data_IF_530263980891
#
_entry.id   IF_530263980891
#
_cell.length_a   1.000
_cell.length_b   1.000
_cell.length_c   1.000
_cell.angle_alpha   90.00
_cell.angle_beta   90.00
_cell.angle_gamma   90.00
#
_symmetry.space_group_name_H-M   'P 1'
#
loop_
_entity.id
_entity.type
_entity.pdbx_description
1 polymer ?
#
# COMPACT_ATOMS: atom_id res chain seq x y z
N UNK A 1 -22.63 16.83 16.09
CA UNK A 1 -21.74 16.88 15.72
C UNK A 1 -20.83 16.00 15.36
N UNK A 2 -20.21 15.62 16.40
CA UNK A 2 -19.33 14.02 16.23
C UNK A 2 -20.00 12.82 16.12
N UNK A 3 -20.86 12.76 16.14
CA UNK A 3 -21.53 11.61 15.69
C UNK A 3 -22.05 11.48 14.71
N UNK A 4 -22.41 13.09 13.96
CA UNK A 4 -22.61 13.08 12.28
C UNK A 4 -21.52 12.67 11.51
N UNK A 5 -20.48 12.91 11.92
CA UNK A 5 -18.97 12.92 11.48
C UNK A 5 -18.90 11.12 11.42
N UNK A 6 -18.89 11.11 12.61
CA UNK A 6 -18.67 9.64 12.82
C UNK A 6 -19.26 8.55 11.82
N UNK A 7 -20.77 8.80 11.89
CA UNK A 7 -21.26 7.96 10.49
C UNK A 7 -21.01 8.34 9.34
N UNK A 8 -20.70 9.83 9.00
CA UNK A 8 -20.40 9.78 8.02
C UNK A 8 -18.74 8.89 7.07
N UNK A 9 -18.11 9.20 8.09
CA UNK A 9 -16.76 8.14 8.13
C UNK A 9 -16.82 6.97 7.97
N UNK A 10 -18.31 6.34 8.83
CA UNK A 10 -18.15 5.02 9.06
C UNK A 10 -18.64 4.42 7.89
N UNK A 11 -19.82 4.90 7.05
CA UNK A 11 -20.50 5.14 5.51
C UNK A 11 -19.37 4.77 4.41
N UNK A 12 -18.54 5.77 4.53
CA UNK A 12 -17.34 6.12 3.50
C UNK A 12 -16.91 4.99 3.29
N UNK A 13 -16.12 4.38 4.93
CA UNK A 13 -15.18 2.91 5.26
C UNK A 13 -15.95 2.03 4.48
N UNK A 14 -17.32 1.80 4.99
CA UNK A 14 -18.35 0.87 4.18
C UNK A 14 -18.07 1.20 2.45
N UNK A 15 -17.70 1.93 2.17
CA UNK A 15 -17.96 1.45 0.57
C UNK A 15 -17.10 0.86 0.05
N UNK A 16 -15.60 0.73 0.79
CA UNK A 16 -14.34 -0.29 0.52
C UNK A 16 -13.65 0.34 0.01
N UNK A 17 -12.31 -0.66 -0.39
CA UNK A 17 -10.99 -0.35 -1.10
C UNK A 17 -11.08 1.11 -2.12
N UNK A 18 -11.80 0.11 -3.05
CA UNK A 18 -11.81 1.10 -4.18
C UNK A 18 -12.49 2.75 -4.44
N UNK A 19 -13.49 2.91 -3.19
CA UNK A 19 -14.50 4.23 -3.23
C UNK A 19 -12.86 5.29 -2.08
N UNK A 20 -12.27 4.35 -1.33
CA UNK A 20 -11.35 5.23 -0.25
C UNK A 20 -9.91 5.84 -1.23
N UNK A 21 -9.91 4.51 -2.20
CA UNK A 21 -9.09 4.85 -3.14
C UNK A 21 -8.44 6.32 -3.82
N UNK A 22 -10.37 6.31 -4.52
CA UNK A 22 -10.68 7.60 -5.33
C UNK A 22 -10.71 8.75 -4.55
N UNK A 23 -10.79 8.77 -3.88
CA UNK A 23 -11.57 10.04 -3.03
C UNK A 23 -10.10 10.83 -2.54
N UNK A 24 -8.75 9.60 -1.80
CA UNK A 24 -7.84 9.49 -2.02
C UNK A 24 -6.73 10.01 -2.85
N UNK A 25 -6.78 9.81 -3.67
CA UNK A 25 -5.76 9.69 -5.15
C UNK A 25 -6.53 11.28 -5.61
N UNK A 26 -7.80 11.34 -5.43
CA UNK A 26 -7.86 12.98 -5.87
C UNK A 26 -7.56 13.70 -5.14
N UNK A 27 -7.84 13.85 -3.91
CA UNK A 27 -7.38 14.34 -3.00
C UNK A 27 -5.86 15.05 -2.92
N UNK A 28 -4.85 14.02 -2.63
CA UNK A 28 -3.43 14.50 -2.89
C UNK A 28 -3.43 15.05 -4.22
N UNK A 29 -4.00 14.65 -5.55
CA UNK A 29 -3.48 15.01 -6.82
C UNK A 29 -3.40 16.70 -6.93
N UNK A 30 -5.32 16.88 -6.42
CA UNK A 30 -5.54 18.21 -5.67
C UNK A 30 -3.69 19.18 -4.86
N UNK A 31 -4.02 18.74 -3.96
CA UNK A 31 -2.57 19.03 -2.93
C UNK A 31 -1.34 19.16 -3.89
N UNK A 32 -1.00 17.98 -4.72
CA UNK A 32 0.19 18.78 -5.69
C UNK A 32 -0.32 19.95 -6.96
N UNK A 33 -1.48 20.42 -6.82
CA UNK A 33 -2.25 21.54 -7.67
C UNK A 33 -2.21 21.21 -9.03
N UNK A 34 -2.38 19.69 -9.36
CA UNK A 34 -2.93 19.30 -10.27
C UNK A 34 -4.35 19.49 -10.50
N UNK A 35 -4.26 19.74 -11.85
CA UNK A 35 -6.18 20.62 -12.25
C UNK A 35 -7.08 19.72 -11.92
N UNK A 36 -8.31 19.97 -11.32
CA UNK A 36 -9.55 19.48 -10.74
C UNK A 36 -10.02 17.95 -11.83
N UNK A 37 -10.28 18.88 -12.95
CA UNK A 37 -10.20 17.06 -13.40
C UNK A 37 -9.38 15.95 -13.85
N UNK A 38 -8.14 16.71 -13.95
CA UNK A 38 -7.10 15.40 -13.96
C UNK A 38 -7.18 15.20 -12.66
N UNK A 39 -7.04 15.31 -11.48
CA UNK A 39 -7.16 15.13 -10.10
C UNK A 39 -8.33 13.83 -10.20
N UNK A 40 -9.38 14.18 -10.08
CA UNK A 40 -10.91 13.50 -10.19
C UNK A 40 -10.43 11.88 -11.58
N UNK A 41 -9.83 12.39 -12.66
CA UNK A 41 -9.63 11.11 -13.35
C UNK A 41 -8.61 10.74 -12.71
N UNK A 42 -7.34 10.53 -12.64
CA UNK A 42 -6.80 10.04 -11.72
C UNK A 42 -7.28 9.06 -10.83
N UNK A 43 -8.12 9.36 -9.80
CA UNK A 43 -8.88 9.10 -9.19
C UNK A 43 -9.75 8.16 -9.49
N UNK A 44 -10.78 8.37 -10.63
CA UNK A 44 -11.42 7.10 -10.74
C UNK A 44 -10.48 6.12 -11.84
N UNK A 45 -9.81 6.33 -12.36
CA UNK A 45 -8.61 4.82 -12.76
C UNK A 45 -8.03 4.44 -12.10
N UNK A 46 -7.50 4.62 -10.45
CA UNK A 46 -6.95 3.87 -9.44
C UNK A 46 -8.68 2.93 -9.24
N UNK A 47 -9.47 3.96 -8.90
CA UNK A 47 -10.55 2.94 -8.15
C UNK A 47 -10.92 1.75 -9.13
N UNK A 48 -11.17 2.18 -10.90
CA UNK A 48 -11.29 1.41 -11.80
C UNK A 48 -10.37 0.02 -11.78
N UNK A 49 -9.35 0.62 -11.92
CA UNK A 49 -7.74 -0.98 -11.26
C UNK A 49 -7.90 -1.50 -9.89
N UNK A 50 -8.33 -0.99 -9.02
CA UNK A 50 -8.49 -1.68 -7.95
C UNK A 50 -9.89 -2.87 -7.87
N UNK A 51 -10.91 -2.47 -8.76
CA UNK A 51 -11.80 -3.31 -8.89
C UNK A 51 -11.80 -4.20 -9.52
N UNK A 52 -11.22 -3.69 -10.73
CA UNK A 52 -10.63 -4.98 -11.81
C UNK A 52 -9.74 -6.26 -11.24
N UNK A 53 -8.51 -5.68 -10.06
CA UNK A 53 -7.86 -6.34 -9.04
C UNK A 53 -8.67 -7.27 -8.55
N UNK A 54 -9.32 -6.93 -7.71
CA UNK A 54 -9.98 -7.48 -7.12
C UNK A 54 -10.92 -8.42 -7.46
N UNK A 55 -11.64 -8.49 -8.35
CA UNK A 55 -12.73 -9.07 -9.26
C UNK A 55 -11.82 -10.25 -10.12
N UNK A 56 -10.28 -10.15 -10.32
CA UNK A 56 -9.27 -11.15 -11.03
C UNK A 56 -9.31 -11.93 -9.66
N UNK A 57 -9.11 -11.73 -8.58
CA UNK A 57 -8.48 -12.50 -7.21
C UNK A 57 -9.77 -13.40 -7.13
N UNK A 58 -10.82 -12.94 -7.10
CA UNK A 58 -12.06 -13.72 -6.93
C UNK A 58 -12.07 -14.95 -7.74
N UNK A 59 -12.01 -14.42 -8.71
CA UNK A 59 -11.97 -15.29 -9.82
C UNK A 59 -11.10 -16.44 -9.97
N UNK A 60 -9.78 -16.39 -9.78
CA UNK A 60 -9.01 -16.99 -9.50
C UNK A 60 -9.26 -17.67 -8.27
N UNK A 61 -9.51 -17.25 -6.81
CA UNK A 61 -9.67 -17.75 -5.87
C UNK A 61 -10.48 -18.90 -5.91
N UNK A 62 -12.33 -18.87 -6.59
CA UNK A 62 -12.98 -19.26 -6.93
C UNK A 62 -12.41 -20.61 -8.26
N UNK A 63 -11.81 -20.75 -9.23
CA UNK A 63 -11.33 -21.53 -9.85
C UNK A 63 -10.62 -22.50 -9.36
N UNK A 64 -9.57 -21.99 -8.51
CA UNK A 64 -8.68 -22.73 -7.66
C UNK A 64 -8.96 -24.02 -6.46
N UNK A 65 -9.75 -22.27 -5.95
CA UNK A 65 -9.98 -23.10 -4.49
C UNK A 65 -10.61 -24.27 -4.27
N UNK A 66 -11.37 -25.43 -4.67
CA UNK A 66 -11.79 -26.32 -5.32
C UNK A 66 -10.87 -27.68 -5.05
N UNK A 67 -10.19 -26.99 -5.98
CA UNK A 67 -8.45 -27.82 -5.95
C UNK A 67 -7.70 -27.97 -4.89
N UNK A 68 -7.72 -26.77 -4.13
CA UNK A 68 -6.71 -26.57 -3.30
C UNK A 68 -7.22 -27.92 -2.20
N UNK A 69 -8.87 -27.49 -2.06
CA UNK A 69 -9.64 -28.06 -0.92
C UNK A 69 -9.19 -29.70 -1.02
N UNK A 70 -9.35 -30.12 -2.68
CA UNK A 70 -9.21 -31.45 -2.77
C UNK A 70 -7.81 -32.02 -2.67
N UNK A 71 -6.53 -31.19 -3.10
CA UNK A 71 -5.55 -32.08 -2.61
C UNK A 71 -4.87 -31.89 -1.16
N UNK A 72 -5.44 -30.54 -0.45
CA UNK A 72 -5.60 -30.59 1.34
C UNK A 72 -6.57 -32.14 1.62
N UNK A 73 -7.49 -32.78 1.13
CA UNK A 73 -8.19 -33.74 1.72
C UNK A 73 -7.24 -35.23 1.15
N UNK A 74 -6.50 -34.94 -0.12
CA UNK A 74 -5.49 -36.26 -0.63
C UNK A 74 -4.22 -36.38 -0.21
N UNK A 75 -3.16 -35.38 0.26
CA UNK A 75 -2.59 -35.54 0.83
C UNK A 75 -2.27 -35.26 2.29
N UNK A 76 -3.64 -34.76 3.58
CA UNK A 76 -3.91 -34.69 4.78
C UNK A 76 -2.73 -34.11 5.68
N UNK A 77 -2.36 -32.75 4.37
CA UNK A 77 -1.90 -31.88 4.95
C UNK A 77 -2.82 -30.78 5.69
N UNK A 78 -2.53 -30.33 6.87
CA UNK A 78 -3.20 -28.94 7.28
C UNK A 78 -3.14 -27.88 7.05
N UNK A 79 -3.67 -27.44 6.12
CA UNK A 79 -3.49 -26.24 4.98
C UNK A 79 -4.83 -25.22 4.86
N UNK A 80 -5.15 -24.49 6.42
CA UNK A 80 -6.38 -23.91 6.44
C UNK A 80 -6.45 -22.43 5.85
N UNK A 81 -5.05 -21.81 5.47
CA UNK A 81 -4.48 -21.06 5.04
C UNK A 81 -3.59 -20.51 3.85
N UNK A 82 -5.61 -20.54 2.39
CA UNK A 82 -4.77 -19.87 1.57
C UNK A 82 -4.42 -18.65 1.22
N UNK A 83 -2.80 -18.96 0.66
CA UNK A 83 -1.93 -16.86 0.15
C UNK A 83 -2.75 -16.67 -1.00
N UNK A 84 -3.31 -15.51 -0.88
CA UNK A 84 -3.69 -14.93 -2.03
C UNK A 84 -2.88 -13.83 -2.91
N UNK A 85 -1.81 -13.77 -2.31
CA UNK A 85 -0.52 -12.98 -2.92
C UNK A 85 -0.55 -11.49 -2.13
N UNK A 86 0.15 -10.90 -2.80
CA UNK A 86 0.28 -9.29 -2.46
C UNK A 86 -0.91 -8.37 -2.87
N UNK A 87 -1.18 -8.60 -3.92
CA UNK A 87 -2.89 -7.93 -4.25
C UNK A 87 -3.63 -7.45 -3.57
N UNK A 88 -4.30 -8.23 -3.01
CA UNK A 88 -5.49 -8.33 -1.95
C UNK A 88 -4.26 -7.50 -0.37
N UNK A 89 -3.41 -8.06 -0.30
CA UNK A 89 -3.08 -6.84 0.73
C UNK A 89 -2.92 -5.62 0.52
N UNK A 90 -2.21 -5.24 -0.59
CA UNK A 90 -2.27 -3.64 -0.90
C UNK A 90 -3.90 -3.37 -0.99
N UNK A 91 -5.01 -3.69 -1.38
CA UNK A 91 -5.83 -3.51 -1.54
C UNK A 91 -6.69 -3.39 0.18
N UNK A 92 -6.49 -4.07 1.20
CA UNK A 92 -7.03 -4.01 2.53
C UNK A 92 -6.30 -2.64 3.10
N UNK A 93 -5.27 -2.64 2.76
CA UNK A 93 -3.83 -1.53 3.72
C UNK A 93 -4.72 -0.42 2.93
N UNK A 94 -5.36 0.03 1.94
CA UNK A 94 -5.16 0.90 1.38
C UNK A 94 -6.79 1.74 1.61
N UNK A 95 -7.19 0.70 2.08
CA UNK A 95 -8.34 0.70 2.77
C UNK A 95 -8.63 1.20 4.40
N UNK A 96 -7.24 1.45 4.75
CA UNK A 96 -7.10 2.10 6.21
C UNK A 96 -6.74 3.52 6.11
N UNK A 97 -7.03 4.45 7.02
CA UNK A 97 -6.82 5.65 6.68
C UNK A 97 -5.40 5.93 7.43
N UNK A 98 -5.36 4.93 8.08
CA UNK A 98 -3.40 4.96 9.02
C UNK A 98 -2.59 4.71 7.67
N UNK A 99 -2.67 4.37 6.81
CA UNK A 99 -2.09 4.25 5.14
C UNK A 99 -1.72 5.42 4.77
N UNK A 100 -2.41 6.50 4.54
CA UNK A 100 -2.46 7.77 4.67
C UNK A 100 -1.51 8.80 5.54
N UNK A 101 -1.49 8.07 6.78
CA UNK A 101 -0.52 9.16 7.79
C UNK A 101 1.18 8.30 7.51
N UNK A 102 1.12 7.07 7.77
CA UNK A 102 2.30 6.54 6.97
C UNK A 102 2.62 7.16 5.93
N UNK A 103 1.48 7.17 4.89
CA UNK A 103 2.33 7.53 3.68
C UNK A 103 2.85 8.69 4.28
N UNK A 104 2.47 10.09 4.29
CA UNK A 104 2.53 11.41 4.23
C UNK A 104 4.09 11.28 5.55
N UNK A 105 4.13 10.29 6.78
CA UNK A 105 5.54 10.13 7.38
C UNK A 105 6.58 10.03 6.17
N UNK A 106 6.53 8.51 5.68
CA UNK A 106 7.20 8.10 4.54
C UNK A 106 8.28 9.45 3.32
N UNK A 107 6.95 9.99 2.80
CA UNK A 107 7.33 11.08 2.16
C UNK A 107 8.35 11.93 3.26
N UNK A 108 7.97 12.84 4.30
CA UNK A 108 8.74 13.78 5.45
C UNK A 108 10.27 13.09 5.27
N UNK A 109 10.29 11.76 5.93
CA UNK A 109 11.49 10.70 5.94
C UNK A 109 12.50 10.85 4.93
N UNK A 110 11.88 10.59 3.57
CA UNK A 110 12.68 9.97 2.31
C UNK A 110 13.74 11.55 1.79
N UNK A 111 12.41 12.61 2.35
CA UNK A 111 12.68 14.39 1.66
C UNK A 111 14.34 14.64 2.48
N UNK A 112 13.75 14.42 3.85
CA UNK A 112 14.62 14.40 5.22
C UNK A 112 16.19 13.84 4.53
N UNK A 113 15.85 12.18 4.69
CA UNK A 113 17.23 11.93 4.62
C UNK A 113 17.72 12.75 3.17
N UNK A 114 17.14 12.70 1.57
CA UNK A 114 17.65 13.67 0.54
C UNK A 114 18.69 14.48 1.66
N UNK A 115 18.12 15.39 1.75
CA UNK A 115 18.53 17.05 2.47
C UNK A 115 19.80 16.10 3.29
N UNK A 116 19.83 15.42 4.04
CA UNK A 116 21.25 15.02 4.73
C UNK A 116 22.19 14.15 4.29
N UNK A 117 21.98 14.10 2.82
CA UNK A 117 22.57 13.14 2.04
C UNK A 117 22.68 11.78 2.46
N UNK A 118 21.77 11.43 3.13
CA UNK A 118 21.59 10.07 3.80
C UNK A 118 21.70 8.36 2.93
N UNK A 119 20.62 9.51 1.52
CA UNK A 119 20.23 8.44 0.85
C UNK A 119 20.37 9.20 -0.74
N UNK A 120 20.30 8.99 -1.96
CA UNK A 120 20.33 9.09 -3.43
C UNK A 120 18.91 8.78 -4.16
N UNK A 121 18.57 8.45 -3.44
CA UNK A 121 17.27 7.71 -4.02
C UNK A 121 16.04 8.43 -3.68
N UNK A 122 14.80 8.55 -4.17
CA UNK A 122 13.91 9.52 -3.87
C UNK A 122 12.45 8.53 -4.91
N UNK A 123 11.59 7.61 -3.58
CA UNK A 123 10.53 6.95 -3.69
C UNK A 123 9.51 8.13 -4.16
N UNK A 124 9.19 7.69 -5.75
CA UNK A 124 8.16 8.50 -6.20
C UNK A 124 6.92 7.39 -6.51
N UNK A 125 7.25 6.58 -6.35
CA UNK A 125 5.77 5.59 -5.94
C UNK A 125 4.90 5.55 -4.58
N UNK A 126 4.04 6.78 -4.73
CA UNK A 126 3.44 6.47 -3.73
C UNK A 126 2.46 5.22 -3.86
N UNK A 127 2.15 4.25 -4.32
CA UNK A 127 1.48 2.98 -4.14
C UNK A 127 1.92 2.17 -3.58
N UNK A 128 3.22 2.13 -3.94
CA UNK A 128 4.07 0.89 -2.94
C UNK A 128 4.05 1.42 -1.20
N UNK A 129 3.93 2.24 -1.00
CA UNK A 129 4.11 2.67 0.43
C UNK A 129 3.41 1.42 1.46
N UNK A 130 2.14 0.94 0.39
CA UNK A 130 0.89 -0.34 1.23
C UNK A 130 2.00 -1.28 1.58
N UNK A 131 3.40 -1.70 1.45
CA UNK A 131 4.21 -2.70 1.94
C UNK A 131 4.63 -2.58 3.04
N UNK A 132 4.56 -0.77 3.57
CA UNK A 132 5.27 -0.64 4.73
C UNK A 132 3.89 0.00 5.33
N UNK A 133 2.76 0.23 5.55
CA UNK A 133 1.70 0.85 5.88
C UNK A 133 1.34 -0.67 6.66
N UNK A 134 0.88 -2.22 5.63
CA UNK A 134 0.57 -2.89 6.31
C UNK A 134 1.52 -3.26 7.45
N UNK A 135 2.96 -3.45 7.12
CA UNK A 135 3.67 -3.44 8.21
C UNK A 135 3.12 -2.73 9.66
N UNK A 136 3.38 -1.59 9.73
CA UNK A 136 2.45 -0.14 10.69
C UNK A 136 1.31 0.04 10.66
N UNK A 137 0.14 -1.13 10.13
CA UNK A 137 -1.43 -1.72 10.51
C UNK A 137 -1.03 -2.45 11.41
N UNK A 138 -0.52 -3.65 11.44
CA UNK A 138 0.22 -4.65 12.43
C UNK A 138 0.67 -4.29 13.39
N UNK A 139 1.84 -3.93 13.61
CA UNK A 139 2.44 -3.38 14.57
C UNK A 139 1.07 -2.49 15.58
N UNK A 140 0.10 -1.26 14.38
CA UNK A 140 -0.31 -0.46 15.53
C UNK A 140 -1.68 -1.52 16.24
N UNK A 141 -1.45 -2.75 15.75
CA UNK A 141 -3.11 -3.71 16.09
C UNK A 141 -2.82 -4.63 17.49
N UNK A 142 -0.98 -4.98 17.47
CA UNK A 142 -0.51 -5.42 18.55
C UNK A 142 0.13 -4.41 19.89
N UNK A 143 0.54 -3.41 19.37
CA UNK A 143 1.18 -2.23 20.29
C UNK A 143 0.30 -1.51 21.12
N UNK A 144 -0.67 -1.09 19.94
CA UNK A 144 -2.53 0.07 20.61
C UNK A 144 -1.44 1.52 21.03
N UNK A 145 -0.29 1.72 20.55
CA UNK A 145 0.77 2.99 20.38
C UNK A 145 0.99 3.32 18.91
N UNK A 146 0.00 4.65 18.60
CA UNK A 146 0.88 5.25 17.70
C UNK A 146 2.07 5.69 17.24
N UNK A 147 2.86 6.10 18.46
CA UNK A 147 4.52 6.62 18.54
C UNK A 147 5.00 5.39 17.98
N UNK A 148 5.02 4.61 18.65
CA UNK A 148 6.23 3.24 19.20
C UNK A 148 5.93 2.76 17.21
N UNK A 149 4.70 2.46 16.75
CA UNK A 149 4.17 2.49 15.53
C UNK A 149 5.14 2.95 14.19
N UNK A 150 4.88 4.28 14.80
CA UNK A 150 5.34 5.49 13.82
C UNK A 150 7.17 5.29 13.61
N UNK A 151 7.57 5.24 14.99
CA UNK A 151 8.92 5.19 14.86
C UNK A 151 9.84 3.58 14.12
N UNK A 152 8.70 2.64 14.82
CA UNK A 152 9.12 1.28 13.92
C UNK A 152 8.72 1.55 12.31
N UNK A 153 7.46 2.51 11.53
CA UNK A 153 7.80 2.24 10.43
C UNK A 153 8.92 3.73 9.84
N UNK A 154 9.19 4.52 10.57
CA UNK A 154 10.32 5.45 10.09
C UNK A 154 11.44 4.55 9.90
N UNK A 155 12.04 3.90 10.74
CA UNK A 155 12.82 2.75 10.66
C UNK A 155 13.28 2.11 9.82
N UNK A 156 12.07 1.30 9.18
CA UNK A 156 11.37 0.29 8.20
C UNK A 156 12.02 0.70 6.94
N UNK A 157 11.61 2.23 7.40
CA UNK A 157 11.16 2.91 5.34
C UNK A 157 12.71 3.08 5.48
N UNK A 158 13.40 4.12 6.06
CA UNK A 158 14.89 4.06 6.33
C UNK A 158 15.82 2.96 5.69
N UNK A 159 15.55 2.06 6.10
CA UNK A 159 15.98 0.69 5.86
C UNK A 159 16.07 -0.05 4.22
N UNK A 160 14.74 0.53 4.09
CA UNK A 160 14.47 0.02 2.83
C UNK A 160 15.21 1.46 1.63
N UNK A 161 15.30 2.28 2.13
CA UNK A 161 15.64 3.54 1.30
C UNK A 161 17.46 3.22 0.64
N UNK A 162 17.88 2.82 2.31
CA UNK A 162 19.51 2.63 2.11
C UNK A 162 19.54 1.28 1.20
N UNK A 163 18.77 0.13 1.62
CA UNK A 163 18.90 -1.11 0.62
C UNK A 163 18.11 -0.63 -0.95
N UNK A 164 17.78 0.47 -1.38
CA UNK A 164 17.45 0.74 -2.66
C UNK A 164 18.74 1.35 -3.28
N UNK A 165 19.66 2.21 -2.39
CA UNK A 165 20.54 2.60 -2.62
C UNK A 165 21.54 1.87 -3.17
N UNK A 166 21.66 0.35 -2.15
CA UNK A 166 23.03 -0.31 -2.30
C UNK A 166 22.46 -1.53 -3.58
N UNK A 167 21.12 -1.79 -3.96
CA UNK A 167 21.06 -2.78 -4.76
C UNK A 167 20.73 -1.97 -6.25
N UNK A 168 20.97 -0.61 -6.22
CA UNK A 168 21.13 0.53 -7.35
C UNK A 168 22.38 -0.39 -8.30
N UNK A 169 23.53 -0.27 -8.17
CA UNK A 169 24.81 -1.35 -8.95
C UNK A 169 24.22 -2.51 -10.35
N UNK A 170 23.34 -3.74 -8.88
CA UNK A 170 23.10 -4.58 -9.57
C UNK A 170 22.09 -4.67 -10.53
N UNK A 171 20.99 -3.43 -10.23
CA UNK A 171 19.86 -3.47 -10.80
C UNK A 171 20.28 -2.78 -12.00
N UNK A 172 21.44 -1.67 -12.43
CA UNK A 172 21.97 -1.38 -13.05
C UNK A 172 22.35 -2.23 -14.30
N UNK A 173 23.58 -3.17 -13.75
CA UNK A 173 24.00 -4.78 -14.60
C UNK A 173 23.11 -5.13 -15.40
N UNK A 174 21.62 -5.96 -14.24
CA UNK A 174 20.45 -6.38 -15.12
C UNK A 174 20.17 -5.42 -15.82
N UNK A 175 20.15 -4.12 -16.31
CA UNK A 175 18.95 -3.67 -16.90
C UNK A 175 19.77 -2.95 -18.22
N UNK A 176 21.35 -3.30 -18.26
CA UNK A 176 22.58 -2.83 -18.95
C UNK A 176 22.08 -1.51 -18.92
N UNK A 177 22.13 -0.58 -18.02
CA UNK A 177 22.39 0.51 -17.62
C UNK A 177 23.69 1.29 -17.29
N UNK A 178 24.18 0.39 -17.38
CA UNK A 178 25.85 0.39 -17.09
C UNK A 178 27.17 0.73 -18.22
N UNK A 179 26.37 0.86 -19.21
CA UNK A 179 26.66 1.13 -20.56
C UNK A 179 26.74 2.08 -21.13
N UNK A 180 26.15 3.19 -20.79
CA UNK A 180 26.07 4.14 -20.99
C UNK A 180 27.00 5.57 -20.24
#
# INVERSE_FOLDING_TARGET
MFSQLNNLFQWFIGLGGPAIMFVIITLLSLGFKVKFSKALESGIRMAIALTGMTAAISLLTDALGPALNDFIKSTGVNLHITDLGWAPMAVITWGSIYTLFFAFVCIIVNLLMLFMNKTKTLNVDLFNIWNISIIGLLVEYYAHNMIITTLFVIMIYSLMLKNSDALKPSINQVLNYDEN
#
